data_IF_619482679838
#
_entry.id   IF_619482679838
#
_cell.length_a   1.000
_cell.length_b   1.000
_cell.length_c   1.000
_cell.angle_alpha   90.00
_cell.angle_beta   90.00
_cell.angle_gamma   90.00
#
_symmetry.space_group_name_H-M   'P 1'
#
loop_
_entity.id
_entity.type
_entity.pdbx_description
1 polymer ?
#
# COMPACT_ATOMS: atom_id res chain seq x y z
N UNK A 1 -36.32 59.47 -36.74
CA UNK A 1 -37.24 58.98 -35.41
C UNK A 1 -35.84 58.97 -34.44
N UNK A 2 -35.99 59.72 -33.41
CA UNK A 2 -35.46 59.80 -31.95
C UNK A 2 -36.10 60.12 -30.85
N UNK A 3 -35.54 59.31 -30.02
CA UNK A 3 -35.96 59.56 -28.57
C UNK A 3 -35.35 60.24 -27.77
N UNK A 4 -35.83 61.00 -27.29
CA UNK A 4 -35.36 62.10 -26.20
C UNK A 4 -35.37 61.49 -25.11
N UNK A 5 -34.42 62.19 -23.70
CA UNK A 5 -34.57 62.75 -22.89
C UNK A 5 -33.31 62.60 -21.55
N UNK A 6 -32.93 63.57 -20.56
CA UNK A 6 -33.05 64.98 -20.82
C UNK A 6 -31.77 65.05 -19.17
N UNK A 7 -30.80 65.33 -19.28
CA UNK A 7 -30.48 65.99 -18.38
C UNK A 7 -30.73 67.03 -16.86
N UNK A 8 -31.01 66.67 -15.40
CA UNK A 8 -31.51 66.92 -14.20
C UNK A 8 -29.99 66.63 -13.61
N UNK A 9 -29.50 67.95 -13.15
CA UNK A 9 -29.09 68.19 -11.54
C UNK A 9 -29.68 68.45 -10.60
N UNK A 10 -29.29 67.20 -9.44
CA UNK A 10 -29.58 67.57 -7.75
C UNK A 10 -28.18 67.64 -7.09
N UNK A 11 -28.13 68.85 -6.91
CA UNK A 11 -26.88 68.85 -5.98
C UNK A 11 -27.24 68.31 -4.05
N UNK A 12 -26.66 67.56 -3.22
CA UNK A 12 -27.28 67.23 -2.06
C UNK A 12 -25.73 67.75 -1.20
N UNK A 13 -26.35 68.68 -0.15
CA UNK A 13 -24.66 69.07 1.10
C UNK A 13 -25.37 67.87 1.85
N UNK A 14 -24.00 67.08 2.26
CA UNK A 14 -23.20 66.26 3.53
C UNK A 14 -22.85 67.48 4.71
N UNK A 15 -23.80 66.97 5.43
CA UNK A 15 -23.34 67.83 6.91
C UNK A 15 -22.31 67.15 7.92
N UNK A 16 -21.26 67.84 8.02
CA UNK A 16 -20.00 67.28 8.74
C UNK A 16 -20.21 67.24 10.33
N UNK A 17 -20.30 65.69 10.63
CA UNK A 17 -20.08 66.13 12.13
C UNK A 17 -18.41 65.45 12.56
N UNK A 18 -18.00 66.12 12.49
CA UNK A 18 -16.01 65.81 13.37
C UNK A 18 -16.39 65.08 14.78
N UNK A 19 -15.33 64.14 14.49
CA UNK A 19 -14.75 62.72 15.30
C UNK A 19 -13.20 62.98 15.30
N UNK A 20 -12.57 64.18 16.03
CA UNK A 20 -11.12 63.40 15.94
C UNK A 20 -10.37 61.70 16.33
N UNK A 21 -9.62 61.42 16.09
CA UNK A 21 -8.83 60.65 16.45
C UNK A 21 -7.28 60.57 16.47
N UNK A 22 -6.42 61.08 16.88
CA UNK A 22 -5.22 61.60 17.02
C UNK A 22 -4.21 59.94 16.82
N UNK A 23 -3.13 59.97 16.37
CA UNK A 23 -2.50 58.95 16.33
C UNK A 23 -1.52 58.40 17.22
N UNK A 24 -0.61 57.11 17.26
CA UNK A 24 0.35 56.42 17.84
C UNK A 24 -0.20 55.84 18.77
N UNK A 25 0.15 54.11 19.13
CA UNK A 25 0.67 53.34 19.72
C UNK A 25 1.32 52.11 18.60
N UNK A 26 2.08 51.44 19.17
CA UNK A 26 2.91 50.13 18.42
C UNK A 26 1.64 49.46 19.38
N UNK A 27 1.47 48.35 18.56
CA UNK A 27 1.03 46.72 19.12
C UNK A 27 1.42 46.00 18.71
N UNK A 28 2.26 44.99 19.45
CA UNK A 28 2.98 43.74 18.66
C UNK A 28 1.73 42.72 18.50
N UNK A 29 2.29 41.71 17.88
CA UNK A 29 0.69 40.83 17.50
C UNK A 29 0.68 40.19 18.55
N UNK A 30 -0.42 40.19 18.89
CA UNK A 30 -0.87 39.16 19.84
C UNK A 30 -0.56 37.59 19.46
N UNK A 31 -0.45 36.67 20.46
CA UNK A 31 -0.21 35.64 20.16
C UNK A 31 -1.45 35.02 19.42
N UNK A 32 -1.82 34.66 18.12
CA UNK A 32 -2.87 33.08 18.59
C UNK A 32 -2.78 32.69 19.55
N UNK A 33 -3.60 32.23 19.79
CA UNK A 33 -4.40 31.02 21.03
C UNK A 33 -4.12 29.58 19.83
N UNK A 34 -2.58 29.25 20.04
CA UNK A 34 -2.49 28.17 19.81
C UNK A 34 -2.90 27.14 20.56
N UNK A 35 -4.36 26.49 19.64
CA UNK A 35 -4.83 25.19 20.54
C UNK A 35 -4.21 24.28 20.67
N UNK A 36 -3.59 24.35 22.45
CA UNK A 36 -3.03 23.33 22.86
C UNK A 36 -4.13 22.23 23.24
N UNK A 37 -4.20 21.49 22.09
CA UNK A 37 -4.95 20.54 21.95
C UNK A 37 -3.94 18.72 20.65
N UNK A 38 -2.68 18.92 21.42
CA UNK A 38 -1.80 17.65 21.00
C UNK A 38 -2.37 16.97 21.69
N UNK A 39 -3.68 16.72 21.62
CA UNK A 39 -4.11 14.73 22.18
C UNK A 39 -3.08 13.83 21.57
N UNK A 40 -2.77 13.35 22.34
CA UNK A 40 -1.18 12.27 22.66
C UNK A 40 -2.55 11.30 21.02
N UNK A 41 -1.69 11.02 20.03
CA UNK A 41 -2.98 10.30 19.40
C UNK A 41 -1.86 8.70 19.15
N UNK A 42 -2.42 8.12 20.50
CA UNK A 42 -1.79 6.93 20.82
C UNK A 42 -2.59 6.02 20.02
N UNK A 43 -1.98 5.17 19.14
CA UNK A 43 -2.25 4.06 18.10
C UNK A 43 -2.91 3.04 18.74
N UNK A 44 -3.50 2.16 18.29
CA UNK A 44 -3.81 0.21 18.75
C UNK A 44 -2.74 0.39 18.72
N UNK A 45 -1.44 -0.15 17.76
CA UNK A 45 -0.70 -0.83 18.07
C UNK A 45 0.29 -0.20 19.57
N UNK A 46 0.23 1.65 19.74
CA UNK A 46 1.37 1.82 21.11
C UNK A 46 0.25 1.15 22.09
N UNK A 47 -1.34 0.85 22.03
CA UNK A 47 -2.19 0.12 23.18
C UNK A 47 -1.65 -1.13 23.53
N UNK A 48 -1.46 -1.61 22.77
CA UNK A 48 -0.96 -3.27 22.43
C UNK A 48 -0.12 -3.19 23.36
N UNK A 49 1.26 -2.57 22.81
CA UNK A 49 2.60 -2.76 23.14
C UNK A 49 2.67 -1.68 24.50
N UNK A 50 1.61 -1.23 25.15
CA UNK A 50 2.23 -0.17 26.28
C UNK A 50 2.73 -1.24 27.12
N UNK A 51 3.43 -0.70 28.48
CA UNK A 51 4.33 -1.54 29.21
C UNK A 51 5.25 -2.81 28.98
N UNK A 52 5.34 -3.06 27.66
CA UNK A 52 5.88 -4.35 27.37
C UNK A 52 7.76 -3.69 26.87
N UNK A 53 8.56 -4.49 27.45
CA UNK A 53 9.81 -4.78 27.18
C UNK A 53 9.44 -5.56 25.94
N UNK A 54 10.88 -4.76 24.51
CA UNK A 54 11.36 -5.75 23.46
C UNK A 54 12.94 -6.07 23.59
N UNK A 55 12.81 -7.21 23.45
CA UNK A 55 14.77 -7.04 22.38
C UNK A 55 14.83 -6.12 21.15
N UNK A 56 16.17 -5.82 20.90
CA UNK A 56 15.93 -5.24 19.55
C UNK A 56 15.92 -5.97 18.89
N UNK A 57 15.35 -5.33 17.24
CA UNK A 57 15.53 -6.43 16.36
C UNK A 57 16.58 -6.97 15.76
N UNK A 58 16.78 -8.05 15.50
CA UNK A 58 17.61 -8.84 14.63
C UNK A 58 17.02 -9.79 13.19
N UNK A 59 17.76 -9.31 12.58
CA UNK A 59 17.57 -9.48 10.70
C UNK A 59 17.16 -11.44 10.80
N UNK A 60 16.32 -11.61 10.58
CA UNK A 60 16.21 -13.32 10.24
C UNK A 60 16.65 -13.38 8.44
N UNK A 61 15.79 -12.40 7.85
CA UNK A 61 15.75 -12.67 6.14
C UNK A 61 16.00 -11.50 5.12
N UNK A 62 16.67 -10.84 4.36
CA UNK A 62 17.14 -9.77 3.70
C UNK A 62 17.36 -10.32 2.22
N UNK A 63 16.65 -9.59 1.02
CA UNK A 63 16.83 -9.94 -0.10
C UNK A 63 17.03 -8.32 -0.45
N UNK A 64 18.45 -7.54 -1.09
CA UNK A 64 18.34 -6.24 -1.49
C UNK A 64 18.48 -6.31 -3.33
N UNK A 65 18.21 -7.64 -3.89
CA UNK A 65 18.13 -7.77 -5.24
C UNK A 65 19.73 -7.51 -5.80
N UNK A 66 20.46 -7.00 -5.04
CA UNK A 66 22.13 -6.77 -5.99
C UNK A 66 22.75 -7.80 -6.66
N UNK A 67 21.72 -9.00 -6.05
CA UNK A 67 22.58 -10.61 -6.77
C UNK A 67 21.57 -11.28 -7.21
N UNK A 68 21.68 -11.47 -8.61
CA UNK A 68 20.45 -12.13 -9.12
C UNK A 68 20.87 -14.12 -9.01
N UNK A 69 22.27 -14.12 -8.13
CA UNK A 69 22.71 -15.75 -7.42
C UNK A 69 21.98 -15.73 -6.39
N UNK A 70 22.26 -14.92 -5.63
CA UNK A 70 21.45 -15.07 -3.95
C UNK A 70 20.36 -15.11 -4.21
N UNK A 71 19.62 -14.44 -5.15
CA UNK A 71 18.22 -14.24 -5.07
C UNK A 71 17.71 -15.33 -5.94
N UNK A 72 18.27 -16.15 -6.59
CA UNK A 72 17.84 -17.09 -6.90
C UNK A 72 17.53 -18.67 -6.01
N UNK A 73 18.47 -18.46 -4.91
CA UNK A 73 18.25 -19.06 -3.57
C UNK A 73 17.20 -19.02 -2.97
N UNK A 74 16.42 -17.69 -2.92
CA UNK A 74 15.68 -17.14 -1.94
C UNK A 74 13.92 -17.04 -2.51
N UNK A 75 13.79 -17.54 -3.98
CA UNK A 75 12.80 -16.86 -4.71
C UNK A 75 12.17 -18.00 -5.71
N UNK A 76 11.01 -18.43 -5.98
CA UNK A 76 10.38 -18.50 -6.90
C UNK A 76 9.73 -17.89 -7.97
N UNK A 77 10.38 -17.91 -9.26
CA UNK A 77 9.88 -16.64 -10.40
C UNK A 77 9.03 -16.85 -11.13
N UNK A 78 8.17 -18.47 -11.08
CA UNK A 78 7.31 -18.82 -11.77
C UNK A 78 6.11 -19.50 -10.88
N UNK A 79 5.04 -19.17 -10.38
CA UNK A 79 4.34 -19.69 -9.46
C UNK A 79 3.02 -19.42 -10.00
N UNK A 80 2.40 -20.33 -10.80
CA UNK A 80 0.76 -19.95 -11.37
C UNK A 80 -0.12 -20.97 -10.61
N UNK A 81 -0.65 -20.21 -9.44
CA UNK A 81 -1.85 -20.72 -8.52
C UNK A 81 -3.28 -20.83 -9.58
N UNK A 82 -3.92 -21.69 -8.79
CA UNK A 82 -5.15 -21.92 -9.26
C UNK A 82 -6.34 -21.59 -8.59
N UNK A 83 -6.07 -20.81 -7.03
CA UNK A 83 -6.66 -19.79 -6.37
C UNK A 83 -6.67 -18.29 -6.67
N UNK A 84 -5.74 -17.98 -7.75
CA UNK A 84 -5.32 -16.80 -8.50
C UNK A 84 -6.64 -16.10 -8.77
N UNK A 85 -7.19 -15.17 -8.52
CA UNK A 85 -8.22 -14.19 -8.96
C UNK A 85 -7.95 -13.87 -10.51
N UNK A 86 -6.92 -14.33 -10.99
CA UNK A 86 -6.80 -13.71 -12.44
C UNK A 86 -6.54 -14.66 -13.08
N UNK A 87 -7.01 -16.23 -13.42
CA UNK A 87 -6.55 -17.35 -13.72
C UNK A 87 -6.97 -16.99 -15.43
N UNK A 88 -7.86 -15.79 -15.94
CA UNK A 88 -8.52 -15.79 -17.19
C UNK A 88 -7.68 -14.79 -17.54
N UNK A 89 -6.84 -13.69 -17.64
CA UNK A 89 -6.65 -12.76 -17.74
C UNK A 89 -5.09 -12.78 -17.83
N UNK A 90 -4.35 -13.02 -16.49
CA UNK A 90 -3.03 -12.89 -16.28
C UNK A 90 -2.13 -14.52 -16.25
N UNK A 91 -0.75 -14.45 -16.87
CA UNK A 91 0.29 -15.51 -17.19
C UNK A 91 1.25 -15.22 -16.00
N UNK A 92 1.41 -15.78 -15.22
CA UNK A 92 2.88 -14.93 -14.31
C UNK A 92 4.02 -16.24 -15.26
N UNK A 93 4.95 -15.58 -15.15
CA UNK A 93 6.25 -15.79 -16.36
C UNK A 93 7.63 -15.49 -15.30
N UNK A 94 8.61 -16.13 -15.35
CA UNK A 94 9.88 -16.06 -14.69
C UNK A 94 10.26 -14.59 -15.96
N UNK A 95 9.97 -14.82 -17.21
CA UNK A 95 10.37 -13.76 -18.41
C UNK A 95 9.96 -12.55 -17.96
N UNK A 96 8.72 -12.07 -16.98
CA UNK A 96 9.03 -10.57 -16.66
C UNK A 96 9.08 -10.34 -15.07
N UNK A 97 10.68 -11.03 -15.07
CA UNK A 97 10.91 -10.46 -13.97
C UNK A 97 12.62 -10.54 -14.08
N UNK A 98 13.10 -9.33 -14.11
CA UNK A 98 14.07 -8.94 -14.17
C UNK A 98 14.84 -8.26 -13.21
N UNK A 99 16.30 -8.28 -13.22
CA UNK A 99 17.30 -7.32 -12.15
C UNK A 99 17.80 -5.96 -12.92
N UNK A 100 16.92 -5.21 -12.47
CA UNK A 100 17.18 -3.72 -13.01
C UNK A 100 17.85 -2.56 -12.13
N UNK A 101 18.49 -1.79 -12.74
CA UNK A 101 18.76 -0.39 -11.81
C UNK A 101 18.01 1.34 -11.83
N UNK A 102 17.27 1.43 -11.35
CA UNK A 102 16.32 2.48 -11.09
C UNK A 102 16.27 3.60 -9.94
N UNK A 103 16.33 4.98 -10.32
CA UNK A 103 16.56 5.39 -9.39
C UNK A 103 18.01 5.55 -8.20
N UNK A 104 18.95 4.98 -9.13
CA UNK A 104 20.54 4.78 -8.39
C UNK A 104 20.34 3.91 -7.42
N UNK A 105 19.56 2.56 -7.60
CA UNK A 105 18.91 1.65 -6.45
C UNK A 105 19.11 -0.04 -7.62
N UNK A 106 19.56 -0.95 -7.25
CA UNK A 106 19.73 -2.13 -7.65
C UNK A 106 18.24 -2.90 -7.68
N UNK A 107 17.28 -2.89 -8.08
CA UNK A 107 16.04 -3.75 -8.00
C UNK A 107 15.82 -4.76 -8.74
N UNK A 108 14.52 -5.59 -8.05
CA UNK A 108 14.05 -6.26 -8.94
C UNK A 108 12.52 -5.77 -9.54
N UNK A 109 12.62 -6.16 -10.91
CA UNK A 109 11.21 -5.47 -11.43
C UNK A 109 10.32 -7.20 -11.79
N UNK A 110 9.25 -6.83 -11.58
CA UNK A 110 8.12 -7.43 -12.28
C UNK A 110 7.46 -6.47 -12.42
N UNK A 111 7.26 -7.46 -14.36
CA UNK A 111 6.28 -6.58 -15.27
C UNK A 111 5.24 -6.95 -15.53
N UNK A 112 4.34 -6.58 -16.63
CA UNK A 112 3.27 -6.53 -16.88
C UNK A 112 3.08 -6.40 -18.74
N UNK A 113 2.91 -6.98 -19.37
CA UNK A 113 2.62 -6.87 -20.71
C UNK A 113 1.61 -7.32 -21.52
N UNK A 114 0.67 -6.68 -21.93
CA UNK A 114 -0.45 -7.50 -23.33
C UNK A 114 0.22 -8.66 -24.36
N UNK A 115 -0.23 -10.04 -24.03
CA UNK A 115 0.45 -11.00 -25.21
C UNK A 115 -1.14 -11.48 -25.42
N UNK A 116 -1.07 -11.21 -27.01
CA UNK A 116 -2.39 -11.65 -27.46
C UNK A 116 -4.02 -10.76 -26.58
N UNK A 117 -4.74 -11.82 -26.07
CA UNK A 117 -6.04 -11.54 -25.31
C UNK A 117 -5.53 -11.58 -23.68
N UNK A 118 -4.16 -11.88 -23.58
CA UNK A 118 -3.99 -12.15 -21.85
C UNK A 118 -2.66 -11.20 -21.76
N UNK A 119 -2.19 -11.11 -20.14
CA UNK A 119 -0.88 -10.60 -19.89
C UNK A 119 0.09 -11.66 -19.61
N UNK A 120 1.36 -11.59 -20.11
CA UNK A 120 2.05 -11.99 -19.07
C UNK A 120 2.76 -11.22 -18.02
N UNK A 121 3.05 -11.69 -17.08
CA UNK A 121 3.67 -11.35 -15.72
C UNK A 121 4.19 -11.53 -14.86
N UNK A 122 5.22 -10.83 -14.14
CA UNK A 122 6.23 -10.94 -12.86
C UNK A 122 5.36 -11.57 -11.59
N UNK A 123 6.09 -12.33 -11.01
CA UNK A 123 5.90 -13.19 -9.47
C UNK A 123 6.91 -13.62 -9.43
N UNK A 124 7.46 -13.33 -7.83
CA UNK A 124 7.92 -14.02 -7.37
C UNK A 124 7.47 -14.78 -5.85
N UNK A 125 7.84 -15.61 -5.40
CA UNK A 125 7.50 -16.21 -4.11
C UNK A 125 9.11 -16.66 -3.25
N UNK A 126 9.15 -16.16 -1.86
CA UNK A 126 10.32 -16.80 -1.23
C UNK A 126 10.14 -17.92 -1.06
N UNK A 127 10.63 -18.87 -0.94
CA UNK A 127 11.35 -20.41 -0.57
C UNK A 127 11.15 -20.74 0.90
N UNK A 128 11.75 -19.80 1.68
CA UNK A 128 11.42 -19.71 3.16
C UNK A 128 10.17 -19.14 3.68
N UNK A 129 9.63 -19.66 4.85
CA UNK A 129 8.31 -19.16 5.03
C UNK A 129 8.65 -18.52 6.84
N UNK A 130 7.84 -17.60 7.41
CA UNK A 130 8.13 -17.03 8.69
C UNK A 130 6.62 -17.09 9.16
N UNK A 131 7.08 -17.35 10.36
CA UNK A 131 5.81 -16.58 11.65
C UNK A 131 6.33 -16.37 12.63
N UNK A 132 5.71 -15.77 13.69
CA UNK A 132 6.23 -15.75 15.07
C UNK A 132 6.13 -16.82 15.50
N UNK A 133 7.19 -16.95 16.94
CA UNK A 133 7.31 -18.13 18.07
C UNK A 133 6.29 -17.36 19.17
N UNK A 134 5.64 -17.93 20.11
CA UNK A 134 5.28 -17.42 21.34
C UNK A 134 6.22 -16.63 21.62
N UNK A 135 5.38 -15.18 22.30
CA UNK A 135 6.65 -14.09 22.67
C UNK A 135 6.92 -13.30 21.79
N UNK A 136 7.38 -13.18 20.77
CA UNK A 136 7.84 -12.82 19.34
C UNK A 136 7.32 -11.71 18.65
N UNK A 137 7.70 -11.01 18.13
CA UNK A 137 7.19 -9.94 16.98
C UNK A 137 8.14 -10.50 15.61
N UNK A 138 7.34 -10.12 14.48
CA UNK A 138 8.59 -10.55 12.99
C UNK A 138 7.68 -9.22 12.39
N UNK A 139 8.90 -8.24 12.03
CA UNK A 139 8.37 -7.14 11.16
C UNK A 139 9.04 -7.65 9.90
N UNK A 140 7.88 -7.80 8.68
CA UNK A 140 8.11 -8.23 7.14
C UNK A 140 7.68 -6.54 6.45
N UNK A 141 8.99 -6.26 5.78
CA UNK A 141 8.98 -4.90 5.36
C UNK A 141 9.61 -4.69 4.20
N UNK A 142 9.21 -4.14 2.88
CA UNK A 142 9.38 -4.23 1.83
C UNK A 142 9.30 -2.37 1.31
N UNK A 143 10.60 -1.79 0.34
CA UNK A 143 10.39 -0.79 -0.08
C UNK A 143 10.30 -1.25 -2.48
N UNK A 144 9.12 -0.23 -2.63
CA UNK A 144 8.49 -0.78 -3.27
C UNK A 144 7.91 0.83 -4.16
N UNK A 145 7.91 0.47 -5.45
CA UNK A 145 7.58 1.67 -6.52
C UNK A 145 6.71 1.18 -7.66
N UNK A 146 5.81 2.09 -8.24
CA UNK A 146 4.77 1.24 -9.16
C UNK A 146 4.52 2.05 -10.36
N UNK A 147 4.52 2.11 -11.47
CA UNK A 147 4.08 3.04 -13.14
C UNK A 147 4.52 2.13 -14.05
N UNK A 148 4.05 2.52 -14.96
CA UNK A 148 3.83 1.97 -16.41
C UNK A 148 4.31 2.88 -17.41
N UNK A 149 4.50 2.09 -18.85
CA UNK A 149 4.55 3.46 -20.02
C UNK A 149 3.83 3.07 -20.90
N UNK A 150 3.42 4.44 -21.56
CA UNK A 150 2.51 4.26 -22.61
C UNK A 150 2.78 5.35 -23.39
N UNK A 151 3.52 4.12 -24.60
CA UNK A 151 3.90 5.01 -26.15
C UNK A 151 5.36 5.65 -25.30
N UNK A 152 5.51 6.93 -26.55
CA UNK A 152 7.19 7.18 -26.48
C UNK A 152 6.99 8.52 -26.18
N UNK A 153 8.06 9.06 -25.78
CA UNK A 153 8.24 10.58 -26.09
C UNK A 153 8.80 11.17 -27.66
N UNK A 154 8.66 12.37 -28.12
CA UNK A 154 9.24 12.40 -29.71
C UNK A 154 11.10 12.31 -29.85
N UNK A 155 11.73 12.19 -28.68
CA UNK A 155 13.12 11.51 -29.04
C UNK A 155 13.12 9.73 -29.22
N UNK A 156 11.89 9.18 -28.85
CA UNK A 156 11.51 7.90 -28.91
C UNK A 156 11.98 6.86 -27.64
N UNK A 157 12.06 7.95 -26.34
CA UNK A 157 12.31 7.30 -25.40
C UNK A 157 11.13 6.84 -24.66
N UNK A 158 10.73 5.21 -23.91
CA UNK A 158 9.31 5.62 -23.27
C UNK A 158 8.91 6.62 -22.53
N UNK A 159 7.54 6.83 -22.38
CA UNK A 159 6.59 7.70 -21.92
C UNK A 159 6.26 7.03 -20.96
N UNK A 160 6.86 7.20 -19.35
CA UNK A 160 5.94 6.98 -18.46
C UNK A 160 4.81 7.77 -17.88
N UNK A 161 4.19 6.90 -17.33
CA UNK A 161 2.75 7.37 -16.86
C UNK A 161 2.12 7.23 -15.24
N UNK A 162 1.15 6.89 -15.06
CA UNK A 162 1.25 7.08 -13.03
C UNK A 162 0.09 5.74 -13.13
N UNK A 163 0.50 5.43 -12.08
CA UNK A 163 -0.64 3.92 -11.53
C UNK A 163 -2.16 4.05 -11.78
N UNK A 164 -2.42 5.28 -11.31
CA UNK A 164 -4.03 5.55 -11.57
C UNK A 164 -4.53 6.26 -13.08
N UNK A 165 -3.76 6.60 -13.71
CA UNK A 165 -3.43 6.62 -15.15
C UNK A 165 -3.99 5.61 -15.77
N UNK A 166 -3.57 4.08 -15.26
CA UNK A 166 -3.55 2.86 -15.76
C UNK A 166 -5.16 2.14 -15.43
N UNK A 167 -5.66 1.34 -15.93
CA UNK A 167 -7.16 0.56 -15.60
C UNK A 167 -6.53 -0.64 -15.64
N UNK A 168 -6.78 -1.62 -14.33
CA UNK A 168 -6.68 -3.10 -14.07
C UNK A 168 -5.31 -3.50 -14.06
N UNK A 169 -4.42 -2.89 -13.30
CA UNK A 169 -2.89 -3.37 -12.74
C UNK A 169 -3.24 -3.46 -11.40
N UNK A 170 -2.71 -5.02 -10.69
CA UNK A 170 -3.29 -5.27 -9.54
C UNK A 170 -2.02 -5.66 -9.01
N UNK A 171 -1.17 -4.74 -8.34
CA UNK A 171 0.54 -5.60 -7.81
C UNK A 171 0.44 -5.59 -6.58
N UNK A 172 0.89 -6.71 -5.76
CA UNK A 172 0.21 -7.21 -4.32
C UNK A 172 1.66 -7.62 -4.08
N UNK A 173 1.97 -6.95 -1.94
CA UNK A 173 2.61 -7.58 -1.42
C UNK A 173 1.86 -8.44 -0.19
N UNK A 174 2.37 -9.78 -0.08
CA UNK A 174 1.44 -10.41 0.66
C UNK A 174 2.10 -11.39 1.36
N UNK A 175 1.55 -12.12 2.71
CA UNK A 175 2.12 -13.66 2.84
C UNK A 175 0.81 -14.38 3.06
N UNK A 176 1.17 -16.21 2.85
CA UNK A 176 0.37 -17.02 2.89
C UNK A 176 1.06 -18.07 3.27
N UNK A 177 0.52 -19.35 3.98
CA UNK A 177 0.71 -20.92 3.77
C UNK A 177 -0.01 -21.55 2.74
N UNK A 178 0.65 -21.52 1.32
CA UNK A 178 -0.30 -21.68 0.49
C UNK A 178 -0.53 -23.40 0.47
N UNK A 179 -0.82 -24.12 1.29
CA UNK A 179 -1.07 -25.11 1.64
C UNK A 179 -2.75 -25.45 1.84
N UNK A 180 -3.48 -25.78 1.47
CA UNK A 180 -4.72 -25.55 1.86
C UNK A 180 -5.62 -24.27 1.97
N UNK A 181 -5.27 -23.04 1.73
CA UNK A 181 -6.09 -22.34 1.26
C UNK A 181 -7.55 -21.98 1.49
N UNK A 182 -7.98 -20.94 2.45
CA UNK A 182 -7.21 -20.21 3.09
C UNK A 182 -7.17 -20.69 4.91
N UNK A 183 -7.42 -22.15 5.31
CA UNK A 183 -7.17 -22.30 6.11
C UNK A 183 -6.10 -22.36 7.87
N UNK A 184 -4.95 -21.85 6.63
CA UNK A 184 -4.27 -21.29 7.51
C UNK A 184 -3.45 -19.85 7.60
N UNK A 185 -4.54 -19.07 7.33
CA UNK A 185 -4.05 -17.77 7.18
C UNK A 185 -3.87 -16.98 5.62
N UNK A 186 -3.95 -15.50 5.13
CA UNK A 186 -3.18 -14.92 4.26
C UNK A 186 -3.35 -13.74 4.49
N UNK A 187 -2.54 -13.18 4.85
CA UNK A 187 -2.22 -11.32 5.36
C UNK A 187 -1.71 -10.69 4.43
N UNK A 188 -2.52 -9.85 3.39
CA UNK A 188 -2.14 -8.75 2.00
C UNK A 188 -1.53 -7.58 2.80
N UNK A 189 -0.64 -7.31 3.05
CA UNK A 189 0.35 -6.09 3.46
C UNK A 189 -0.39 -5.18 2.31
N UNK A 190 -0.59 -4.54 1.01
CA UNK A 190 -0.52 -4.06 0.01
C UNK A 190 -1.15 -4.57 -1.17
N UNK A 191 -2.29 -4.44 -1.32
CA UNK A 191 -2.86 -4.75 -2.41
C UNK A 191 -3.09 -3.15 -3.26
N UNK A 192 -2.71 -3.02 -4.67
CA UNK A 192 -2.85 -1.86 -5.44
C UNK A 192 -3.92 -1.90 -6.49
N UNK A 193 -4.76 -1.12 -6.68
CA UNK A 193 -5.95 -1.27 -7.90
C UNK A 193 -5.80 0.32 -8.47
N UNK A 194 -5.82 -0.30 -9.35
CA UNK A 194 -5.86 1.22 -10.53
C UNK A 194 -7.36 1.20 -11.51
N UNK A 195 -7.68 2.51 -11.47
CA UNK A 195 -9.14 2.74 -11.98
C UNK A 195 -9.08 3.67 -13.37
N UNK A 196 -7.94 3.93 -14.08
CA UNK A 196 -7.74 4.77 -15.23
C UNK A 196 -7.91 6.37 -14.64
N UNK A 197 -8.23 6.64 -13.66
CA UNK A 197 -8.47 7.91 -13.17
C UNK A 197 -8.44 8.02 -11.32
N UNK A 198 -8.11 6.75 -11.52
CA UNK A 198 -7.96 6.76 -9.37
C UNK A 198 -7.57 5.84 -9.14
N UNK A 199 -7.14 5.33 -7.94
CA UNK A 199 -6.38 4.23 -7.29
C UNK A 199 -6.54 3.74 -6.12
N UNK A 200 -6.57 2.99 -4.88
CA UNK A 200 -6.64 2.11 -4.25
C UNK A 200 -5.74 1.36 -3.75
N UNK A 201 -5.55 1.54 -2.32
CA UNK A 201 -4.32 0.44 -1.64
C UNK A 201 -4.95 -0.06 -0.69
N UNK A 202 -4.75 -1.24 -0.14
CA UNK A 202 -5.57 -2.01 1.00
C UNK A 202 -4.78 -2.63 1.81
N UNK A 203 -4.51 -2.94 2.76
CA UNK A 203 -4.24 -4.38 3.44
C UNK A 203 -5.51 -5.05 3.57
N UNK A 204 -5.34 -6.63 3.92
CA UNK A 204 -6.52 -7.27 4.10
C UNK A 204 -6.20 -8.54 4.63
N UNK A 205 -6.92 -9.43 5.05
CA UNK A 205 -6.74 -11.08 6.03
C UNK A 205 -7.99 -11.94 5.15
N UNK A 206 -7.43 -13.16 5.43
CA UNK A 206 -8.56 -14.25 4.61
C UNK A 206 -7.96 -15.41 5.85
N UNK A 207 -9.30 -15.22 5.91
CA UNK A 207 -9.17 -17.09 6.79
C UNK A 207 -10.17 -17.74 6.72
N UNK A 208 -10.33 -18.90 6.86
CA UNK A 208 -11.55 -20.28 7.23
C UNK A 208 -11.27 -21.16 7.24
N UNK A 209 -12.25 -22.03 8.09
CA UNK A 209 -11.95 -23.34 8.43
C UNK A 209 -11.99 -24.60 7.33
N UNK A 210 -12.42 -24.05 5.60
CA UNK A 210 -12.37 -25.36 4.94
C UNK A 210 -11.51 -24.75 3.68
N UNK A 211 -10.95 -25.64 3.33
CA UNK A 211 -10.17 -25.51 1.80
C UNK A 211 -10.74 -24.83 0.68
N UNK A 212 -10.58 -23.82 0.31
CA UNK A 212 -11.01 -22.97 -0.80
C UNK A 212 -12.56 -21.72 -0.08
N UNK A 213 -12.43 -21.72 0.86
CA UNK A 213 -13.45 -21.01 1.36
C UNK A 213 -13.30 -19.48 2.38
N UNK A 214 -13.07 -19.02 1.87
CA UNK A 214 -13.25 -17.30 2.78
C UNK A 214 -14.70 -17.59 3.36
N UNK A 215 -14.05 -16.93 4.81
CA UNK A 215 -15.18 -17.22 5.92
C UNK A 215 -15.04 -15.61 6.69
N UNK A 216 -14.40 -14.90 6.14
CA UNK A 216 -14.77 -13.86 6.95
C UNK A 216 -15.18 -12.35 5.81
N UNK A 217 -15.66 -11.59 6.84
CA UNK A 217 -16.28 -10.85 5.83
C UNK A 217 -15.59 -9.24 5.46
N UNK A 218 -15.79 -8.78 3.90
CA UNK A 218 -14.46 -8.06 3.44
C UNK A 218 -14.94 -7.23 3.93
N UNK A 219 -16.31 -6.25 4.65
CA UNK A 219 -16.36 -5.17 5.39
C UNK A 219 -15.60 -5.02 6.95
N UNK A 220 -15.10 -6.23 7.01
CA UNK A 220 -14.50 -6.49 8.39
C UNK A 220 -13.26 -6.72 8.43
N UNK A 221 -12.60 -6.58 7.13
CA UNK A 221 -10.95 -7.42 7.03
C UNK A 221 -10.21 -6.55 6.32
N UNK A 222 -10.80 -5.64 5.34
CA UNK A 222 -10.59 -4.57 4.30
C UNK A 222 -10.19 -3.58 4.68
N UNK A 223 -8.96 -3.07 4.57
CA UNK A 223 -8.82 -1.53 4.97
C UNK A 223 -7.70 -0.99 4.04
N UNK A 224 -8.66 0.49 3.45
CA UNK A 224 -7.95 1.01 2.47
C UNK A 224 -7.37 2.31 3.29
N UNK A 225 -5.60 2.17 2.63
CA UNK A 225 -5.00 3.64 3.26
C UNK A 225 -4.41 4.15 2.05
N UNK A 226 -4.00 5.27 1.90
CA UNK A 226 -3.09 6.81 1.16
C UNK A 226 -1.85 5.59 0.75
N UNK A 227 -1.29 5.93 -0.35
CA UNK A 227 0.33 6.09 -0.50
C UNK A 227 0.33 7.61 -0.35
N UNK A 228 1.06 7.87 0.30
CA UNK A 228 1.97 9.67 0.30
C UNK A 228 2.65 10.03 -0.57
N UNK A 229 1.94 11.57 -0.95
CA UNK A 229 2.64 11.67 -2.40
C UNK A 229 1.80 11.14 -3.51
N UNK A 230 1.29 11.62 -5.18
CA UNK A 230 0.88 11.18 -6.00
C UNK A 230 1.88 9.62 -6.62
N UNK A 231 1.93 8.44 -6.33
CA UNK A 231 2.30 7.33 -6.43
C UNK A 231 3.66 6.88 -7.39
N UNK A 232 3.80 8.16 -8.50
CA UNK A 232 4.83 7.64 -9.33
C UNK A 232 6.32 8.19 -9.02
N UNK A 233 5.94 9.00 -7.94
CA UNK A 233 7.14 9.76 -7.58
C UNK A 233 8.15 8.98 -6.31
N UNK A 234 7.13 8.52 -5.38
CA UNK A 234 7.50 8.23 -4.36
C UNK A 234 8.10 6.41 -4.47
N UNK A 235 9.41 5.95 -3.37
CA UNK A 235 9.67 4.58 -2.70
C UNK A 235 8.86 4.36 -1.89
N UNK A 236 8.01 3.39 -1.50
CA UNK A 236 6.83 3.52 -0.07
C UNK A 236 7.61 2.19 0.48
N UNK A 237 7.10 2.54 1.99
CA UNK A 237 7.85 1.10 2.76
C UNK A 237 6.75 0.64 3.29
N UNK A 238 6.44 -0.22 3.17
CA UNK A 238 4.88 -1.02 3.42
C UNK A 238 5.90 -1.88 4.70
N UNK A 239 4.65 -2.16 5.59
CA UNK A 239 5.55 -3.11 6.88
C UNK A 239 3.95 -3.88 7.67
N UNK A 240 4.50 -4.89 7.51
CA UNK A 240 3.48 -5.92 8.50
C UNK A 240 4.29 -6.20 10.10
N UNK A 241 3.78 -6.19 10.93
CA UNK A 241 4.36 -6.50 11.87
C UNK A 241 3.35 -7.37 12.82
N UNK A 242 3.75 -8.90 12.78
CA UNK A 242 3.01 -10.47 13.34
C UNK A 242 3.65 -10.02 14.76
N UNK A 243 2.46 -10.20 15.60
CA UNK A 243 3.32 -10.71 17.18
C UNK A 243 2.04 -11.63 17.90
N UNK A 244 3.03 -12.15 18.00
CA UNK A 244 2.62 -13.26 19.39
C UNK A 244 2.81 -13.23 20.68
N UNK A 245 1.96 -12.41 21.59
CA UNK A 245 2.27 -11.81 23.01
C UNK A 245 1.44 -12.76 23.84
N UNK A 246 2.10 -14.21 24.38
CA UNK A 246 1.62 -14.98 25.00
C UNK A 246 0.48 -15.83 24.56
N UNK A 247 0.56 -15.77 23.13
CA UNK A 247 -0.89 -16.87 22.15
C UNK A 247 -1.64 -15.77 22.41
N UNK A 248 -1.86 -14.62 22.53
CA UNK A 248 -2.71 -13.54 21.66
C UNK A 248 -1.69 -12.92 20.31
N UNK A 249 -2.35 -13.27 19.59
CA UNK A 249 -1.80 -12.80 17.98
C UNK A 249 -1.88 -11.51 17.63
N UNK A 250 -2.06 -10.44 16.92
CA UNK A 250 -1.74 -9.36 16.26
C UNK A 250 -1.12 -9.10 15.17
N UNK A 251 -1.76 -8.66 14.13
CA UNK A 251 -1.25 -8.21 12.66
C UNK A 251 -1.23 -6.59 12.70
N UNK A 252 -0.48 -5.93 12.37
CA UNK A 252 0.00 -4.32 12.40
C UNK A 252 0.03 -3.99 10.97
N UNK A 253 -0.43 -3.20 10.65
CA UNK A 253 -0.08 -2.50 9.34
C UNK A 253 0.73 -1.02 9.16
N UNK A 254 1.38 -0.63 9.21
CA UNK A 254 2.33 0.05 8.64
C UNK A 254 2.24 0.51 7.28
N UNK A 255 2.63 1.86 6.56
CA UNK A 255 2.28 2.43 5.77
C UNK A 255 3.53 3.85 5.34
N UNK A 256 4.79 3.95 5.36
CA UNK A 256 5.82 4.66 5.15
C UNK A 256 6.37 4.97 6.71
N UNK A 257 6.00 4.56 7.84
CA UNK A 257 6.15 4.19 9.41
C UNK A 257 5.16 4.96 10.17
N UNK A 258 3.59 5.18 9.42
CA UNK A 258 3.02 5.54 10.34
C UNK A 258 1.67 4.46 10.54
N UNK A 259 1.29 3.86 11.45
CA UNK A 259 0.57 2.92 11.92
C UNK A 259 -1.25 3.17 10.79
N UNK A 260 -1.29 2.29 10.29
CA UNK A 260 -2.99 2.39 9.40
C UNK A 260 -4.15 1.50 10.50
N UNK A 261 -3.70 -0.04 10.49
CA UNK A 261 -4.62 -1.11 11.15
C UNK A 261 -4.03 -1.99 12.04
N UNK A 262 -4.59 -2.85 13.04
CA UNK A 262 -4.20 -4.17 13.42
C UNK A 262 -5.47 -4.73 13.38
N UNK A 263 -4.97 -6.54 12.54
CA UNK A 263 -5.70 -7.47 12.58
C UNK A 263 -6.01 -8.28 13.74
N UNK A 264 -6.69 -8.45 14.61
CA UNK A 264 -6.60 -9.60 15.74
C UNK A 264 -7.89 -9.93 16.04
N UNK A 265 -8.18 -11.03 17.05
CA UNK A 265 -9.50 -12.04 17.30
C UNK A 265 -10.53 -10.80 17.17
N UNK A 266 -10.91 -9.75 17.51
CA UNK A 266 -12.02 -8.84 17.48
C UNK A 266 -12.14 -8.25 16.12
N UNK A 267 -11.43 -8.35 15.17
CA UNK A 267 -11.56 -7.91 14.20
C UNK A 267 -12.84 -8.85 13.25
N UNK A 268 -13.15 -10.22 12.87
CA UNK A 268 -14.31 -10.78 12.14
C UNK A 268 -14.49 -11.71 13.13
N UNK A 269 -15.64 -12.53 13.82
CA UNK A 269 -15.83 -13.10 14.81
C UNK A 269 -15.61 -14.89 14.25
N UNK A 270 -15.25 -14.59 12.91
CA UNK A 270 -14.81 -16.13 12.07
C UNK A 270 -13.39 -16.13 12.22
N UNK A 271 -12.45 -15.16 12.69
CA UNK A 271 -11.32 -14.88 12.45
C UNK A 271 -10.54 -15.99 13.46
N UNK A 272 -9.78 -16.51 13.00
CA UNK A 272 -9.00 -17.59 14.20
C UNK A 272 -7.34 -17.24 14.06
N UNK A 273 -6.93 -16.70 14.69
CA UNK A 273 -5.42 -16.17 14.01
C UNK A 273 -4.55 -17.40 14.97
N UNK A 274 -4.93 -17.98 15.47
CA UNK A 274 -4.15 -19.27 16.02
C UNK A 274 -3.76 -20.47 15.51
N UNK A 275 -4.90 -20.50 13.92
CA UNK A 275 -4.50 -21.02 12.84
C UNK A 275 -3.59 -20.60 11.93
N UNK A 276 -2.99 -19.68 12.06
CA UNK A 276 -1.95 -19.16 11.24
C UNK A 276 -0.78 -19.86 11.61
N UNK A 277 0.13 -20.19 10.38
CA UNK A 277 0.94 -21.41 10.40
C UNK A 277 2.24 -20.03 9.24
N UNK A 278 3.66 -20.33 9.88
CA UNK A 278 4.68 -19.84 9.11
C UNK A 278 3.81 -19.75 7.42
N UNK A 279 4.14 -18.41 6.89
CA UNK A 279 4.15 -18.21 5.38
C UNK A 279 4.94 -17.78 4.93
N UNK A 280 5.27 -17.81 4.00
CA UNK A 280 6.00 -17.44 2.37
C UNK A 280 5.26 -16.00 2.21
N UNK A 281 6.29 -15.21 1.61
CA UNK A 281 6.36 -13.82 1.24
C UNK A 281 6.18 -13.88 -0.22
N UNK A 282 5.54 -12.98 -0.73
CA UNK A 282 4.84 -13.26 -2.38
C UNK A 282 5.02 -11.96 -2.58
N UNK A 283 5.66 -11.46 -3.75
CA UNK A 283 5.22 -10.43 -4.82
C UNK A 283 5.11 -10.69 -5.90
N UNK A 284 3.79 -10.57 -6.30
CA UNK A 284 3.22 -10.11 -7.99
C UNK A 284 2.51 -9.06 -8.70
N UNK A 285 2.27 -8.92 -10.07
CA UNK A 285 1.86 -7.55 -11.01
C UNK A 285 0.94 -8.53 -11.73
N UNK A 286 -0.67 -8.67 -11.07
CA UNK A 286 -1.14 -8.85 -11.71
C UNK A 286 -2.04 -7.91 -12.98
N UNK A 287 -2.82 -8.24 -13.73
CA UNK A 287 -3.64 -7.17 -14.32
C UNK A 287 -5.13 -8.22 -14.96
N UNK A 288 -6.01 -7.82 -14.09
CA UNK A 288 -7.43 -7.98 -14.41
C UNK A 288 -7.63 -8.79 -13.14
N UNK A 289 -9.23 -9.39 -13.40
CA UNK A 289 -9.29 -10.83 -12.26
C UNK A 289 -10.46 -11.66 -13.08
N UNK A 290 -11.10 -12.36 -12.17
CA UNK A 290 -11.79 -13.37 -12.36
C UNK A 290 -13.42 -13.13 -12.17
N UNK A 291 -13.08 -12.42 -11.02
CA UNK A 291 -15.24 -12.23 -10.25
C UNK A 291 -15.75 -10.65 -10.92
N UNK A 292 -14.94 -9.39 -10.36
CA UNK A 292 -15.61 -8.45 -10.41
C UNK A 292 -14.98 -6.91 -9.93
N UNK A 293 -14.14 -7.19 -9.66
CA UNK A 293 -12.96 -5.71 -9.46
C UNK A 293 -13.11 -4.55 -10.30
N UNK A 294 -12.65 -5.14 -11.39
CA UNK A 294 -11.91 -4.73 -13.07
C UNK A 294 -13.21 -5.02 -14.06
N UNK A 295 -13.24 -4.48 -15.06
CA UNK A 295 -14.13 -4.65 -16.27
C UNK A 295 -12.92 -5.14 -17.16
N UNK A 296 -12.34 -6.37 -17.48
CA UNK A 296 -11.30 -6.70 -18.23
C UNK A 296 -11.20 -6.32 -20.11
N UNK A 297 -12.40 -5.67 -20.20
CA UNK A 297 -12.36 -5.06 -21.21
C UNK A 297 -12.17 -3.76 -21.37
N UNK A 298 -11.87 -2.93 -20.28
CA UNK A 298 -11.49 -1.56 -19.96
C UNK A 298 -10.25 -1.65 -19.73
N UNK A 299 -9.05 -2.76 -19.50
CA UNK A 299 -7.47 -2.83 -19.37
C UNK A 299 -7.13 -1.86 -20.80
N UNK A 300 -6.31 -0.67 -19.93
CA UNK A 300 -6.07 0.46 -20.88
C UNK A 300 -4.59 0.90 -20.33
N UNK A 301 -4.40 2.09 -20.84
CA UNK A 301 -3.30 2.77 -20.18
C UNK A 301 -2.12 2.70 -19.94
N UNK A 302 -1.85 1.43 -20.73
CA UNK A 302 0.03 1.05 -20.65
C UNK A 302 -0.06 0.23 -21.66
N UNK A 303 1.29 0.12 -21.84
CA UNK A 303 2.47 -0.72 -22.85
C UNK A 303 2.67 -1.69 -22.14
N UNK A 304 3.75 -1.55 -21.03
CA UNK A 304 4.10 -2.10 -20.20
C UNK A 304 3.96 -1.57 -18.74
N UNK A 305 4.13 -2.74 -17.55
CA UNK A 305 3.75 -1.80 -16.38
C UNK A 305 4.97 -2.44 -15.61
N UNK A 306 5.64 -1.83 -14.48
CA UNK A 306 6.23 -2.03 -13.69
C UNK A 306 5.87 -2.11 -11.86
N UNK A 307 6.26 -2.86 -11.43
CA UNK A 307 6.43 -3.14 -10.13
C UNK A 307 7.91 -3.67 -9.23
N UNK A 308 8.45 -2.63 -9.01
CA UNK A 308 9.89 -2.10 -8.45
C UNK A 308 9.76 -2.96 -6.70
N UNK A 309 10.93 -3.48 -6.39
CA UNK A 309 11.31 -4.20 -5.44
C UNK A 309 12.44 -3.42 -4.93
N UNK A 310 13.02 -2.17 -4.07
CA UNK A 310 14.61 -2.61 -3.90
C UNK A 310 14.81 -3.35 -2.77
N UNK A 311 14.44 -3.15 -1.89
CA UNK A 311 14.64 -4.71 -0.49
C UNK A 311 13.17 -5.14 -0.17
N UNK A 312 13.27 -6.23 0.82
CA UNK A 312 12.53 -6.98 1.29
C UNK A 312 13.42 -7.74 2.97
N UNK A 313 12.78 -7.62 3.67
CA UNK A 313 13.67 -7.77 5.44
C UNK A 313 12.71 -8.18 6.24
N UNK A 314 12.90 -9.96 6.82
CA UNK A 314 12.36 -9.87 8.11
C UNK A 314 13.11 -9.98 8.85
N UNK A 315 12.65 -9.44 9.80
CA UNK A 315 13.51 -8.67 11.46
C UNK A 315 12.48 -9.28 12.59
N UNK A 316 13.19 -10.18 13.43
CA UNK A 316 12.11 -10.65 14.76
C UNK A 316 12.33 -9.71 16.14
N UNK A 317 11.85 -9.60 16.50
CA UNK A 317 12.43 -9.43 18.52
C UNK A 317 11.44 -10.18 19.19
N UNK A 318 11.68 -10.72 20.53
CA UNK A 318 11.12 -10.89 21.60
C UNK A 318 10.57 -10.20 22.67
N UNK A 319 9.69 -10.50 22.96
CA UNK A 319 8.47 -9.82 23.93
C UNK A 319 9.15 -10.55 25.36
N UNK A 320 10.01 -9.01 26.03
CA UNK A 320 10.97 -9.57 27.39
C UNK A 320 9.85 -10.26 28.56
N UNK A 321 9.68 -11.05 29.26
CA UNK A 321 8.42 -11.18 30.67
C UNK A 321 9.44 -10.25 31.37
N UNK A 322 8.68 -9.64 32.28
CA UNK A 322 9.05 -9.16 33.26
C UNK A 322 9.05 -9.65 34.47
#
# INVERSE_FOLDING_TARGET
MKRKKLIGSVAIVFLTTIVFFNCTSNDEPQPSEENENTINNVTEYDRITDGKDFSSWTEVFKDDFTDSISSSINWIFENNRADYNSTQTTDYRSSQVDYLEWDNREVITLSAVRRGSRFEAGHIKSIAQFGPEENQELSFKANLKLFAEDGQNPDGSPRYVDFDETYGLWPAFWTVDEDGWPTKGEIDIMEGYSYGDSETYASNIFYGPNIGVNSLSHDNTVHEYPLAENTTEGWHTLEMRWMNDGGEIYINIFVDGEFETTYDSDTDPNLDLQNFTPHNIIFNLNVGHDGAIFNNNLIDGFTKAYYLIDWVEVSKRNILTQ
#
